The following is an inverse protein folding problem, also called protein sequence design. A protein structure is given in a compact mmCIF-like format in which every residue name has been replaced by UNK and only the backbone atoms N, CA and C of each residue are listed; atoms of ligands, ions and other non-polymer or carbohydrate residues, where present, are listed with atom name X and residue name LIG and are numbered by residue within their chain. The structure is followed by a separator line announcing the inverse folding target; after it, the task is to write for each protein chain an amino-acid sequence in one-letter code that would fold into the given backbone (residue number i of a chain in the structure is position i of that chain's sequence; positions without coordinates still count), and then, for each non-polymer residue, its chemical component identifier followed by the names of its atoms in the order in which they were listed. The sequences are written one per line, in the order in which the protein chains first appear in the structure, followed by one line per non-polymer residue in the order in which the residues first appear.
data_IF_885156784265
#
_entry.id   IF_885156784265
#
_cell.length_a   1.000
_cell.length_b   1.000
_cell.length_c   1.000
_cell.angle_alpha   90.00
_cell.angle_beta   90.00
_cell.angle_gamma   90.00
#
_symmetry.space_group_name_H-M   'P 1'
#
loop_
_entity.id
_entity.type
_entity.pdbx_description
1 polymer ?
#
# COMPACT_ATOMS: atom_id res chain seq x y z
N UNK A 1 -11.17 2.76 -34.36
CA UNK A 1 -10.26 3.96 -34.18
C UNK A 1 -8.87 2.99 -33.89
N UNK A 2 -8.06 3.08 -34.64
CA UNK A 2 -6.28 2.64 -34.21
C UNK A 2 -6.04 3.69 -33.35
N UNK A 3 -5.91 3.55 -32.02
CA UNK A 3 -4.89 4.59 -31.12
C UNK A 3 -3.75 4.33 -31.50
N UNK A 4 -3.29 5.29 -31.62
CA UNK A 4 -1.47 5.69 -31.91
C UNK A 4 -0.99 5.00 -30.55
N UNK A 5 0.03 4.08 -30.14
CA UNK A 5 0.75 3.79 -29.41
C UNK A 5 2.01 4.54 -29.87
N UNK A 6 2.29 5.68 -29.25
CA UNK A 6 3.81 6.44 -29.57
C UNK A 6 4.46 5.92 -28.25
N UNK A 7 5.12 5.06 -28.11
CA UNK A 7 5.85 4.45 -27.27
C UNK A 7 6.82 5.11 -25.89
N UNK A 8 6.04 5.04 -24.68
CA UNK A 8 6.34 5.41 -23.55
C UNK A 8 7.24 4.54 -23.23
N UNK A 9 8.42 4.15 -22.91
CA UNK A 9 9.56 3.55 -22.15
C UNK A 9 9.17 2.65 -21.11
N UNK A 10 9.21 1.60 -21.70
CA UNK A 10 8.38 0.06 -20.31
C UNK A 10 9.23 0.01 -19.58
N UNK A 11 10.03 0.69 -19.22
CA UNK A 11 10.85 1.11 -17.60
C UNK A 11 11.83 2.27 -17.18
N UNK A 12 10.46 2.97 -16.71
CA UNK A 12 11.07 4.16 -16.22
C UNK A 12 11.21 4.21 -14.82
N UNK A 13 12.47 3.42 -14.09
CA UNK A 13 12.94 3.54 -13.03
C UNK A 13 13.48 5.23 -12.81
N UNK A 14 12.91 5.56 -11.90
CA UNK A 14 13.15 6.71 -11.27
C UNK A 14 15.19 7.40 -11.43
N UNK A 15 15.10 8.08 -11.38
CA UNK A 15 16.41 9.03 -11.82
C UNK A 15 17.14 8.34 -10.26
N UNK A 16 18.45 7.93 -10.30
CA UNK A 16 19.23 7.74 -8.95
C UNK A 16 20.31 8.97 -8.85
N UNK A 17 20.58 9.66 -8.20
CA UNK A 17 21.89 10.37 -7.97
C UNK A 17 22.31 10.24 -6.79
N UNK A 18 23.60 10.61 -6.22
CA UNK A 18 24.53 10.91 -4.80
C UNK A 18 23.21 11.97 -3.99
N UNK A 19 22.91 11.51 -2.36
CA UNK A 19 22.65 12.69 -1.97
C UNK A 19 23.01 14.65 -1.72
N UNK A 20 24.60 14.12 -2.03
CA UNK A 20 25.28 15.38 -2.19
C UNK A 20 24.35 16.53 -3.18
N UNK A 21 23.99 16.15 -4.35
CA UNK A 21 23.85 16.47 -5.70
C UNK A 21 22.39 17.18 -5.41
N UNK A 22 21.74 17.04 -4.39
CA UNK A 22 20.03 16.95 -3.60
C UNK A 22 20.43 18.21 -2.54
N UNK A 23 21.70 18.43 -1.95
CA UNK A 23 21.70 18.66 -0.63
C UNK A 23 21.82 18.33 0.66
N UNK A 24 21.81 16.93 0.91
CA UNK A 24 21.64 16.17 1.91
C UNK A 24 23.12 15.24 1.82
N UNK A 25 23.85 15.18 2.99
CA UNK A 25 25.24 14.52 3.33
C UNK A 25 24.84 13.23 3.19
N UNK A 26 25.70 11.91 2.95
CA UNK A 26 25.65 10.86 2.97
C UNK A 26 26.00 10.57 3.96
N UNK A 27 26.43 11.38 5.26
CA UNK A 27 26.16 11.00 6.60
C UNK A 27 25.23 11.30 7.45
N UNK A 28 24.37 11.99 7.05
CA UNK A 28 23.35 12.22 7.58
C UNK A 28 21.96 11.26 7.19
N UNK A 29 22.11 10.40 5.94
CA UNK A 29 21.17 9.05 5.25
C UNK A 29 21.81 8.21 6.02
N UNK A 30 23.16 7.98 6.40
CA UNK A 30 23.68 7.05 7.26
C UNK A 30 22.94 7.02 8.56
N UNK A 31 23.04 8.14 9.39
CA UNK A 31 22.26 8.07 10.44
C UNK A 31 21.05 7.94 10.27
N UNK A 32 20.14 8.30 9.12
CA UNK A 32 18.74 8.28 9.40
C UNK A 32 18.23 6.72 9.15
N UNK A 33 18.83 6.07 7.98
CA UNK A 33 19.61 4.35 7.61
C UNK A 33 19.25 3.59 9.04
N UNK A 34 20.26 4.34 10.16
CA UNK A 34 21.09 3.46 11.13
C UNK A 34 19.73 3.35 12.11
N UNK A 35 18.95 4.68 12.02
CA UNK A 35 17.75 4.82 13.06
C UNK A 35 16.45 3.78 12.74
N UNK A 36 16.49 3.66 11.24
CA UNK A 36 15.11 3.03 10.62
C UNK A 36 15.54 1.73 11.26
N UNK A 37 17.00 1.41 10.81
CA UNK A 37 17.33 -0.01 11.10
C UNK A 37 17.31 -0.46 12.44
N UNK A 38 16.74 -0.04 13.83
CA UNK A 38 16.21 -0.13 14.84
C UNK A 38 14.64 -0.48 14.96
N UNK A 39 14.04 -0.08 13.99
CA UNK A 39 12.89 -0.70 13.97
C UNK A 39 12.80 -2.03 13.37
N UNK A 40 12.10 -3.10 14.61
CA UNK A 40 12.17 -4.28 13.45
C UNK A 40 11.02 -4.59 12.62
N UNK A 41 11.38 -5.21 11.72
CA UNK A 41 11.00 -5.74 11.12
C UNK A 41 10.45 -4.23 9.35
N UNK A 42 11.44 -3.49 9.31
CA UNK A 42 11.31 -2.89 7.84
C UNK A 42 11.99 -3.48 6.86
N UNK A 43 11.02 -3.51 5.68
CA UNK A 43 11.37 -4.57 4.46
C UNK A 43 12.12 -3.54 3.37
N UNK A 44 11.85 -2.45 3.19
CA UNK A 44 12.32 -1.03 2.17
C UNK A 44 12.32 0.32 2.35
N UNK A 45 12.98 0.55 1.69
CA UNK A 45 13.36 2.10 2.00
C UNK A 45 13.24 2.59 0.14
N UNK A 46 12.39 3.88 0.00
CA UNK A 46 12.76 4.99 -0.73
C UNK A 46 13.08 6.32 -0.78
N UNK A 47 14.00 7.25 -0.27
CA UNK A 47 13.95 8.26 -0.75
C UNK A 47 14.00 9.26 -1.54
N UNK A 48 12.97 10.04 -2.09
CA UNK A 48 13.28 11.04 -3.48
C UNK A 48 13.17 12.56 -3.02
N UNK A 49 14.11 13.31 -3.50
CA UNK A 49 14.42 14.52 -3.56
C UNK A 49 14.45 15.41 -4.81
N UNK A 50 13.66 16.59 -5.24
CA UNK A 50 13.72 17.00 -6.36
C UNK A 50 14.17 15.98 -6.89
N UNK A 51 12.51 15.08 -7.70
CA UNK A 51 12.52 14.02 -7.95
C UNK A 51 13.64 13.18 -8.59
N UNK A 52 14.60 12.74 -7.46
CA UNK A 52 15.53 11.49 -7.83
C UNK A 52 15.81 11.23 -6.59
N UNK A 53 15.62 9.92 -6.65
CA UNK A 53 16.15 8.65 -5.54
C UNK A 53 17.73 8.86 -5.11
N UNK A 54 17.59 9.31 -3.63
CA UNK A 54 18.81 9.96 -2.94
C UNK A 54 19.17 9.20 -2.11
N UNK A 55 18.46 8.25 -1.95
CA UNK A 55 18.80 6.83 -1.10
C UNK A 55 17.85 5.57 -1.04
N UNK A 56 18.37 4.62 -1.34
CA UNK A 56 17.37 3.16 -1.37
C UNK A 56 17.69 2.03 -0.33
N UNK A 57 16.82 1.38 -0.08
CA UNK A 57 17.60 0.05 0.90
C UNK A 57 16.15 -0.93 1.44
N UNK A 58 17.32 -2.51 1.52
CA UNK A 58 16.43 -3.32 1.62
C UNK A 58 16.88 -4.13 2.21
N UNK A 59 16.04 -4.27 3.45
CA UNK A 59 16.56 -5.20 4.66
C UNK A 59 16.08 -7.00 3.89
N UNK A 60 17.24 -7.74 3.61
CA UNK A 60 17.10 -9.24 3.36
C UNK A 60 15.80 -9.59 4.30
N UNK A 61 15.34 -10.44 3.42
CA UNK A 61 15.27 -11.03 2.39
C UNK A 61 14.33 -10.31 1.58
N UNK A 62 14.18 -9.36 1.57
CA UNK A 62 13.38 -8.37 0.47
C UNK A 62 14.56 -7.69 -0.32
N UNK A 63 13.46 -7.30 -1.32
CA UNK A 63 14.60 -7.06 -2.86
C UNK A 63 13.46 -5.79 -3.58
N UNK A 64 14.37 -5.19 -4.19
CA UNK A 64 13.78 -4.19 -5.06
C UNK A 64 12.23 -4.79 -6.12
N UNK A 65 12.32 -5.78 -6.32
CA UNK A 65 11.28 -6.26 -7.16
C UNK A 65 10.20 -7.00 -6.56
N UNK A 66 10.43 -7.05 -5.61
CA UNK A 66 9.24 -7.90 -4.56
C UNK A 66 8.41 -6.88 -4.23
N UNK A 67 6.83 -7.20 -4.71
CA UNK A 67 5.55 -6.52 -4.37
C UNK A 67 5.50 -6.68 -3.25
N UNK A 68 4.59 -5.69 -2.18
CA UNK A 68 4.26 -5.85 -0.31
C UNK A 68 2.35 -5.90 -1.17
N UNK A 69 2.11 -6.40 0.08
CA UNK A 69 0.53 -5.80 0.25
C UNK A 69 0.86 -4.30 1.39
N UNK A 70 0.15 -3.67 0.46
CA UNK A 70 -0.04 -2.08 0.29
C UNK A 70 -0.90 -2.03 1.86
N UNK A 71 -1.97 -2.79 2.50
CA UNK A 71 -2.79 -2.46 3.14
C UNK A 71 -3.44 -1.20 3.11
N UNK A 72 -3.91 -0.57 4.46
CA UNK A 72 -4.63 0.81 3.69
C UNK A 72 -4.41 1.59 2.31
N UNK A 73 -2.83 1.92 2.42
CA UNK A 73 -2.18 2.87 1.56
C UNK A 73 -3.22 2.35 0.40
N UNK A 74 -3.83 1.39 0.11
CA UNK A 74 -4.77 0.97 -0.89
C UNK A 74 -5.71 2.25 -1.18
N UNK A 75 -5.98 2.21 -0.70
CA UNK A 75 -6.74 3.60 -0.21
C UNK A 75 -6.86 5.20 -1.07
N UNK A 76 -5.96 5.25 -0.75
CA UNK A 76 -5.47 6.52 -1.51
C UNK A 76 -5.36 5.91 -2.73
N UNK A 77 -5.01 5.03 -3.75
CA UNK A 77 -5.23 4.95 -4.84
C UNK A 77 -6.82 4.82 -5.34
N UNK A 78 -7.65 4.21 -4.61
CA UNK A 78 -9.15 4.15 -4.85
C UNK A 78 -9.47 5.60 -5.11
N UNK A 79 -9.09 6.24 -4.01
CA UNK A 79 -9.07 8.21 -4.16
C UNK A 79 -8.81 9.02 -5.56
N UNK A 80 -7.82 8.28 -5.77
CA UNK A 80 -7.26 8.87 -7.13
C UNK A 80 -8.41 8.14 -8.19
N UNK A 81 -8.83 7.02 -8.29
CA UNK A 81 -9.79 6.31 -9.17
C UNK A 81 -10.80 7.45 -8.80
N UNK A 82 -11.32 7.59 -7.85
CA UNK A 82 -12.83 8.22 -7.87
C UNK A 82 -11.99 9.66 -8.57
N UNK A 83 -11.19 10.29 -8.08
CA UNK A 83 -10.81 11.54 -8.67
C UNK A 83 -11.02 11.82 -10.52
N UNK A 84 -10.50 10.77 -10.82
CA UNK A 84 -10.32 10.66 -12.14
C UNK A 84 -11.91 10.16 -12.46
N UNK A 85 -12.28 9.87 -12.23
CA UNK A 85 -14.04 9.51 -12.59
C UNK A 85 -14.81 10.42 -12.25
N UNK A 86 -14.53 11.49 -11.36
CA UNK A 86 -15.24 12.77 -11.09
C UNK A 86 -15.29 13.74 -12.31
N UNK A 87 -13.72 13.53 -12.87
CA UNK A 87 -13.54 14.79 -14.08
C UNK A 87 -13.54 14.24 -15.50
N UNK A 88 -13.93 12.70 -15.38
CA UNK A 88 -14.52 11.87 -16.59
C UNK A 88 -15.86 12.34 -16.67
N UNK A 89 -16.45 12.59 -15.93
CA UNK A 89 -18.32 13.19 -15.31
C UNK A 89 -18.74 11.83 -15.19
N UNK A 90 -18.11 10.77 -14.93
CA UNK A 90 -19.01 9.20 -14.36
C UNK A 90 -19.66 9.92 -13.17
N UNK A 91 -19.34 10.37 -11.95
CA UNK A 91 -20.13 10.67 -11.17
C UNK A 91 -19.65 11.82 -10.43
N UNK A 92 -20.17 12.52 -9.61
CA UNK A 92 -20.11 14.11 -8.99
C UNK A 92 -20.02 12.99 -7.18
N UNK A 93 -18.89 13.89 -6.47
CA UNK A 93 -18.79 13.61 -5.04
C UNK A 93 -19.96 14.15 -4.30
N UNK A 94 -20.74 14.77 -4.55
CA UNK A 94 -22.40 15.16 -4.11
C UNK A 94 -22.96 13.89 -4.37
N UNK A 95 -23.28 13.35 -5.63
CA UNK A 95 -24.35 12.20 -5.75
C UNK A 95 -24.34 10.98 -4.66
N UNK A 96 -25.68 11.21 -4.17
CA UNK A 96 -26.18 10.16 -2.95
C UNK A 96 -25.21 8.57 -3.12
N UNK A 97 -25.11 7.89 -2.33
CA UNK A 97 -25.12 6.68 -2.51
C UNK A 97 -25.77 5.44 -2.10
N UNK A 98 -26.93 5.91 -1.92
CA UNK A 98 -28.18 4.98 -2.41
C UNK A 98 -28.48 5.22 -3.80
N UNK A 99 -28.32 5.94 -4.62
CA UNK A 99 -28.56 5.94 -6.00
C UNK A 99 -27.86 4.73 -7.07
N UNK A 100 -26.89 4.52 -6.24
CA UNK A 100 -25.50 3.97 -6.90
C UNK A 100 -26.58 2.13 -6.81
N UNK A 101 -26.82 1.96 -5.52
CA UNK A 101 -27.22 0.68 -4.89
C UNK A 101 -28.79 0.83 -4.83
N UNK A 102 -29.53 1.04 -5.62
CA UNK A 102 -31.62 1.04 -5.41
C UNK A 102 -31.88 -0.81 -5.09
N UNK A 103 -30.86 -1.89 -5.35
CA UNK A 103 -31.43 -2.88 -5.13
C UNK A 103 -31.00 -2.97 -4.35
N UNK A 104 -30.14 -2.82 -3.49
CA UNK A 104 -29.09 -2.93 -2.45
C UNK A 104 -29.70 -1.98 -0.77
N UNK A 105 -30.21 -1.00 -1.25
CA UNK A 105 -30.89 -0.28 -0.88
C UNK A 105 -32.03 -0.69 0.49
N UNK A 106 -32.37 -0.02 1.77
CA UNK A 106 -33.22 -0.52 2.37
C UNK A 106 -34.66 0.56 1.90
N UNK A 107 -35.93 -0.39 2.00
CA UNK A 107 -37.43 0.48 1.35
C UNK A 107 -37.35 1.80 1.88
N UNK A 108 -37.29 1.72 3.43
CA UNK A 108 -36.93 3.54 3.96
C UNK A 108 -35.52 3.79 4.71
N UNK A 109 -34.75 4.30 3.89
CA UNK A 109 -33.59 4.71 4.41
C UNK A 109 -33.83 6.34 4.91
N UNK A 110 -33.44 6.12 6.14
CA UNK A 110 -32.81 7.01 7.31
C UNK A 110 -32.63 8.38 6.99
N UNK A 111 -33.19 9.30 7.45
CA UNK A 111 -32.53 10.71 6.83
C UNK A 111 -31.27 10.54 6.82
N UNK A 112 -30.16 10.25 7.13
CA UNK A 112 -28.58 10.20 7.31
C UNK A 112 -28.21 9.42 6.22
N UNK A 113 -28.54 8.03 6.13
CA UNK A 113 -28.50 7.30 4.96
C UNK A 113 -28.86 7.98 3.36
N UNK A 114 -29.58 8.32 3.77
CA UNK A 114 -30.49 9.19 2.33
C UNK A 114 -29.60 10.01 2.07
N UNK A 115 -28.72 10.66 2.91
CA UNK A 115 -28.06 11.93 2.58
C UNK A 115 -26.88 11.84 2.33
N UNK A 116 -26.14 10.43 2.40
CA UNK A 116 -24.84 9.99 2.14
C UNK A 116 -24.19 10.26 1.47
N UNK A 117 -22.97 10.88 0.97
CA UNK A 117 -22.75 11.34 -0.45
C UNK A 117 -21.39 10.74 -0.98
N UNK A 118 -20.75 10.74 -1.61
CA UNK A 118 -19.37 10.27 -2.36
C UNK A 118 -18.30 10.46 -1.54
N UNK A 119 -18.62 11.80 -1.41
CA UNK A 119 -17.53 12.95 -0.48
C UNK A 119 -17.08 12.09 0.49
N UNK A 120 -18.35 11.82 1.94
CA UNK A 120 -18.44 11.42 3.13
C UNK A 120 -18.07 10.23 3.17
N UNK A 121 -17.61 9.60 2.24
CA UNK A 121 -16.53 8.18 1.72
C UNK A 121 -15.57 8.18 1.92
N UNK A 122 -14.81 9.15 1.36
CA UNK A 122 -13.79 9.82 0.59
C UNK A 122 -13.31 10.19 2.01
N UNK A 123 -14.11 10.85 2.70
CA UNK A 123 -13.13 11.57 3.83
C UNK A 123 -13.48 10.42 5.39
N UNK A 124 -13.86 9.83 5.17
CA UNK A 124 -14.26 8.96 6.22
C UNK A 124 -15.49 9.38 7.22
N UNK A 125 -16.62 9.86 6.66
CA UNK A 125 -17.11 10.73 7.56
C UNK A 125 -19.05 10.31 7.09
N UNK A 126 -19.03 9.18 7.04
CA UNK A 126 -20.10 8.57 6.46
C UNK A 126 -21.22 9.16 7.66
N UNK A 127 -20.99 8.54 8.68
CA UNK A 127 -22.12 8.98 9.55
C UNK A 127 -22.19 7.93 11.04
N UNK A 128 -21.59 6.61 10.25
CA UNK A 128 -21.75 5.69 11.17
C UNK A 128 -20.69 6.23 12.54
N UNK A 129 -21.11 5.43 13.45
CA UNK A 129 -20.41 5.38 14.52
C UNK A 129 -19.87 4.24 15.09
N UNK A 130 -19.83 2.81 14.27
CA UNK A 130 -18.92 1.71 14.02
C UNK A 130 -19.00 1.20 12.93
N UNK A 131 -17.71 0.54 12.04
CA UNK A 131 -17.30 -0.11 10.97
C UNK A 131 -18.73 -0.79 10.75
N UNK A 132 -19.11 -0.72 9.49
CA UNK A 132 -19.97 -1.54 9.16
C UNK A 132 -19.31 -2.89 9.02
N UNK A 133 -19.57 -4.28 9.16
CA UNK A 133 -19.25 -5.52 9.43
C UNK A 133 -19.04 -5.73 8.02
N UNK A 134 -18.53 -5.33 6.58
CA UNK A 134 -18.92 -5.80 5.66
C UNK A 134 -18.00 -7.19 5.09
N UNK A 135 -16.47 -6.83 5.71
CA UNK A 135 -15.78 -8.03 5.75
C UNK A 135 -15.72 -9.13 6.96
N UNK A 136 -16.75 -8.64 7.48
CA UNK A 136 -17.12 -10.15 8.49
C UNK A 136 -17.67 -11.50 7.38
N UNK A 137 -17.96 -12.98 7.96
CA UNK A 137 -18.23 -13.88 6.97
C UNK A 137 -19.74 -13.98 6.50
N UNK A 138 -20.26 -13.46 7.29
CA UNK A 138 -22.04 -13.26 7.12
C UNK A 138 -21.96 -11.83 5.85
N UNK A 139 -21.13 -10.90 6.73
CA UNK A 139 -21.39 -9.38 5.77
C UNK A 139 -20.51 -9.60 4.44
N UNK A 140 -19.75 -10.33 4.02
CA UNK A 140 -19.43 -10.40 2.75
C UNK A 140 -20.15 -11.06 1.59
N UNK A 141 -21.24 -11.87 2.12
CA UNK A 141 -22.28 -12.40 1.18
C UNK A 141 -23.10 -11.44 0.77
N UNK A 142 -23.03 -9.94 1.37
CA UNK A 142 -24.06 -9.02 0.78
C UNK A 142 -23.34 -7.36 1.20
N UNK A 143 -22.64 -7.32 0.62
CA UNK A 143 -21.35 -6.30 1.43
C UNK A 143 -22.43 -5.08 1.09
N UNK A 144 -22.67 -4.58 0.34
CA UNK A 144 -23.41 -3.41 -0.16
C UNK A 144 -24.61 -3.67 0.50
N UNK A 145 -25.56 -4.57 0.57
CA UNK A 145 -26.66 -4.37 2.04
C UNK A 145 -26.17 -4.25 3.62
N UNK A 146 -24.83 -5.18 3.33
CA UNK A 146 -24.56 -5.26 5.00
C UNK A 146 -24.29 -2.90 4.93
N UNK A 147 -23.44 -2.71 4.18
CA UNK A 147 -23.30 -1.51 4.78
C UNK A 147 -24.11 -0.33 4.67
N UNK A 148 -25.60 -0.48 3.45
CA UNK A 148 -26.30 0.06 3.65
C UNK A 148 -27.36 0.03 4.61
N UNK A 149 -27.48 -1.26 4.89
CA UNK A 149 -28.25 -1.16 6.32
C UNK A 149 -27.81 -1.23 8.12
N UNK A 150 -26.58 -0.93 8.04
CA UNK A 150 -25.84 -0.18 9.38
C UNK A 150 -26.25 1.25 9.67
N UNK A 151 -26.32 1.52 10.73
CA UNK A 151 -26.97 2.10 11.86
C UNK A 151 -25.94 3.59 11.42
N UNK A 152 -26.39 4.69 10.75
CA UNK A 152 -25.71 5.88 10.52
C UNK A 152 -26.77 6.88 11.85
N UNK A 153 -25.59 7.14 12.57
CA UNK A 153 -26.19 7.74 13.87
C UNK A 153 -26.16 9.34 13.70
N UNK A 154 -25.23 9.93 12.86
CA UNK A 154 -24.71 11.15 12.68
C UNK A 154 -25.09 11.52 11.39
N UNK A 155 -25.16 12.92 11.42
CA UNK A 155 -25.16 13.56 10.01
C UNK A 155 -23.67 12.96 8.96
N UNK A 156 -24.14 12.50 7.98
CA UNK A 156 -23.02 12.24 6.88
C UNK A 156 -22.07 13.82 6.70
N UNK A 157 -20.05 13.73 7.03
CA UNK A 157 -19.79 14.82 7.34
C UNK A 157 -19.58 15.48 8.18
N UNK A 158 -20.14 15.32 9.43
CA UNK A 158 -20.13 15.78 10.75
C UNK A 158 -18.79 14.80 11.84
N UNK A 159 -18.96 14.00 11.54
CA UNK A 159 -18.34 12.55 12.50
C UNK A 159 -17.18 11.65 11.75
N UNK A 160 -15.90 11.78 12.51
CA UNK A 160 -15.24 11.04 11.57
C UNK A 160 -14.39 9.78 12.08
N UNK A 161 -15.35 8.33 11.70
CA UNK A 161 -14.91 7.26 11.98
C UNK A 161 -14.13 6.26 10.61
N UNK A 162 -12.71 6.20 10.49
CA UNK A 162 -11.70 5.10 9.90
C UNK A 162 -13.04 3.92 9.41
N UNK A 163 -13.13 4.16 8.63
CA UNK A 163 -13.66 2.70 7.66
C UNK A 163 -13.82 2.50 6.33
N UNK A 164 -12.99 1.08 6.42
CA UNK A 164 -12.67 0.11 5.57
C UNK A 164 -13.88 0.14 4.32
N UNK A 165 -14.93 -0.30 4.62
CA UNK A 165 -16.34 -0.61 4.30
C UNK A 165 -16.50 0.70 3.34
N UNK A 166 -16.58 2.19 3.79
CA UNK A 166 -16.86 2.93 3.14
C UNK A 166 -15.92 3.01 1.58
N UNK A 167 -14.70 2.61 1.70
CA UNK A 167 -13.40 2.29 0.67
C UNK A 167 -14.48 1.68 -0.07
N UNK A 168 -14.31 0.22 0.17
CA UNK A 168 -15.01 -0.88 -1.08
C UNK A 168 -16.41 -0.30 -1.38
N UNK A 169 -17.63 0.39 -0.45
CA UNK A 169 -18.50 1.22 -1.79
C UNK A 169 -18.29 2.25 -2.63
N UNK A 170 -17.03 2.36 -2.50
CA UNK A 170 -16.26 3.86 -3.43
C UNK A 170 -15.69 2.60 -4.79
N UNK A 171 -15.22 1.35 -4.80
CA UNK A 171 -14.47 0.32 -5.74
C UNK A 171 -15.72 0.22 -6.15
N UNK A 172 -16.59 -0.35 -5.80
CA UNK A 172 -18.11 -0.75 -6.18
C UNK A 172 -19.04 0.12 -7.05
N UNK A 173 -19.07 1.05 -6.51
CA UNK A 173 -19.46 2.45 -7.75
C UNK A 173 -18.81 2.56 -8.81
N UNK A 174 -17.68 2.38 -9.02
CA UNK A 174 -16.30 2.36 -10.09
C UNK A 174 -16.54 1.31 -10.69
N UNK A 175 -17.19 0.34 -10.02
CA UNK A 175 -17.01 -1.40 -10.88
C UNK A 175 -18.51 -1.25 -11.39
N UNK A 176 -19.68 -0.68 -10.86
CA UNK A 176 -21.43 -0.37 -11.30
C UNK A 176 -21.24 0.37 -12.07
N UNK A 177 -20.32 1.29 -12.07
CA UNK A 177 -20.70 2.59 -13.28
C UNK A 177 -19.94 2.36 -14.99
N UNK A 178 -18.76 1.43 -14.98
CA UNK A 178 -17.86 1.27 -15.59
C UNK A 178 -17.55 -0.34 -16.26
N UNK A 179 -17.87 -1.25 -15.63
CA UNK A 179 -17.78 -2.31 -15.81
C UNK A 179 -16.99 -3.12 -15.49
N UNK A 180 -15.70 -2.18 -14.97
CA UNK A 180 -14.53 -2.85 -14.83
C UNK A 180 -13.82 -2.71 -13.40
N UNK A 181 -13.12 -3.28 -12.68
CA UNK A 181 -12.52 -3.63 -11.59
C UNK A 181 -11.33 -2.25 -11.54
N UNK A 182 -10.93 -2.18 -10.48
CA UNK A 182 -10.04 -0.58 -9.87
C UNK A 182 -8.75 -1.11 -11.33
N UNK A 183 -7.67 -2.25 -11.35
CA UNK A 183 -6.78 -2.47 -11.85
C UNK A 183 -6.91 -1.99 -13.41
N UNK A 184 -8.22 -2.64 -13.53
CA UNK A 184 -8.19 -2.16 -15.18
C UNK A 184 -8.90 -0.49 -16.03
N UNK A 185 -9.62 -0.07 -14.47
CA UNK A 185 -10.01 1.11 -14.86
C UNK A 185 -8.37 2.34 -14.72
N UNK A 186 -7.66 1.70 -13.56
CA UNK A 186 -6.48 2.72 -13.14
C UNK A 186 -5.39 2.60 -14.45
N UNK A 187 -5.36 1.20 -14.97
CA UNK A 187 -3.63 0.58 -15.57
C UNK A 187 -3.81 1.94 -16.90
N UNK A 188 -4.63 2.01 -17.77
CA UNK A 188 -4.28 2.95 -18.71
C UNK A 188 -3.80 4.63 -18.18
N UNK A 189 -4.60 4.67 -16.91
CA UNK A 189 -4.68 5.74 -16.43
C UNK A 189 -3.79 6.57 -15.67
N UNK A 190 -3.52 5.76 -14.79
CA UNK A 190 -2.26 5.81 -13.36
C UNK A 190 -0.97 4.74 -13.69
N UNK A 191 -0.85 3.33 -13.78
CA UNK A 191 -0.59 2.45 -13.90
C UNK A 191 0.83 2.99 -15.19
N UNK A 192 -0.12 2.27 -16.32
CA UNK A 192 0.87 2.17 -17.16
C UNK A 192 1.71 3.85 -17.74
N UNK A 193 0.73 5.26 -16.83
CA UNK A 193 1.75 6.49 -17.12
C UNK A 193 2.81 6.48 -16.26
N UNK A 194 2.72 5.42 -14.75
CA UNK A 194 3.89 5.52 -13.66
C UNK A 194 4.78 4.52 -13.89
N UNK A 195 4.24 3.62 -15.23
CA UNK A 195 5.28 2.39 -15.24
C UNK A 195 5.29 1.06 -14.20
N UNK A 196 4.09 1.19 -13.81
CA UNK A 196 3.93 0.05 -12.76
C UNK A 196 2.97 -1.13 -13.69
N UNK A 197 3.98 -2.30 -13.76
CA UNK A 197 3.92 -3.02 -14.73
C UNK A 197 2.68 -3.66 -14.58
N UNK A 198 2.64 -4.58 -13.46
CA UNK A 198 2.04 -5.74 -12.59
C UNK A 198 1.13 -5.52 -11.23
N UNK A 199 -0.21 -4.36 -11.45
CA UNK A 199 -0.22 -4.21 -10.35
C UNK A 199 -1.33 -5.62 -10.00
N UNK A 200 -1.35 -5.45 -8.84
CA UNK A 200 -2.22 -7.18 -8.30
C UNK A 200 -3.34 -6.79 -7.17
N UNK A 201 -4.46 -6.37 -7.52
CA UNK A 201 -5.55 -6.43 -6.44
C UNK A 201 -6.52 -7.34 -6.18
N UNK A 202 -6.82 -8.26 -5.11
CA UNK A 202 -7.13 -8.57 -4.31
C UNK A 202 -9.27 -8.05 -4.74
N UNK A 203 -9.87 -9.26 -5.01
CA UNK A 203 -10.83 -8.97 -5.59
C UNK A 203 -12.25 -9.66 -4.33
N UNK A 204 -13.29 -9.23 -4.50
CA UNK A 204 -14.60 -9.72 -4.14
C UNK A 204 -14.82 -10.91 -4.67
N UNK A 205 -15.80 -12.18 -4.42
CA UNK A 205 -16.13 -12.86 -5.30
C UNK A 205 -16.90 -12.63 -6.18
N UNK A 206 -17.95 -11.69 -6.47
CA UNK A 206 -18.42 -10.80 -7.43
C UNK A 206 -17.84 -10.16 -8.30
N UNK A 207 -16.24 -10.09 -8.20
CA UNK A 207 -15.47 -9.53 -8.85
C UNK A 207 -14.79 -7.71 -9.23
N UNK A 208 -15.51 -7.27 -7.67
CA UNK A 208 -15.19 -5.92 -7.40
C UNK A 208 -13.59 -6.28 -6.80
N UNK A 209 -12.81 -5.11 -7.04
CA UNK A 209 -11.28 -5.09 -6.23
C UNK A 209 -11.72 -4.71 -4.87
N UNK A 210 -11.17 -5.21 -3.76
CA UNK A 210 -11.29 -4.73 -2.14
C UNK A 210 -11.10 -3.23 -2.31
N UNK A 211 -10.64 -2.08 -2.72
CA UNK A 211 -10.07 -0.70 -2.96
C UNK A 211 -9.36 -0.20 -1.71
N UNK A 212 -10.18 -0.95 -0.09
CA UNK A 212 -9.33 -0.14 1.11
C UNK A 212 -7.81 -1.13 1.66
N UNK A 213 -8.14 -1.97 1.02
CA UNK A 213 -7.07 -3.29 1.02
C UNK A 213 -6.52 -4.26 -0.16
N UNK A 214 -5.98 -4.54 -0.04
CA UNK A 214 -5.73 -5.81 -0.91
C UNK A 214 -5.09 -5.66 -2.25
N UNK A 215 -4.19 -4.34 -2.51
CA UNK A 215 -3.48 -3.93 -3.20
C UNK A 215 -1.85 -4.40 -2.88
N UNK A 216 -0.73 -4.82 -3.67
CA UNK A 216 0.19 -5.38 -4.07
C UNK A 216 1.17 -4.47 -4.96
N UNK A 217 1.90 -3.55 -4.66
CA UNK A 217 2.98 -2.87 -5.29
C UNK A 217 4.42 -3.12 -5.15
N UNK A 218 5.47 -2.60 -6.15
CA UNK A 218 6.94 -2.21 -5.16
C UNK A 218 7.11 -1.12 -4.44
N UNK A 219 8.14 -0.73 -3.71
CA UNK A 219 8.52 0.33 -3.24
C UNK A 219 8.25 1.14 -4.02
N UNK A 220 9.19 1.08 -5.10
CA UNK A 220 9.20 2.27 -6.28
C UNK A 220 7.93 2.43 -7.18
N UNK A 221 6.94 2.03 -6.80
CA UNK A 221 5.70 2.28 -7.74
C UNK A 221 5.04 3.55 -6.41
N UNK A 222 5.09 2.66 -5.19
CA UNK A 222 4.90 3.87 -4.20
C UNK A 222 5.57 5.22 -4.57
N UNK A 223 7.07 4.99 -4.07
CA UNK A 223 7.36 6.57 -4.79
C UNK A 223 7.11 7.41 -5.68
N UNK A 224 6.64 6.31 -6.77
CA UNK A 224 5.95 6.87 -7.90
C UNK A 224 4.94 7.71 -7.98
N UNK A 225 4.17 7.22 -7.31
CA UNK A 225 2.68 7.65 -6.51
C UNK A 225 3.13 8.91 -5.93
N UNK A 226 3.81 8.85 -5.06
CA UNK A 226 4.27 10.31 -4.00
C UNK A 226 4.74 10.96 -4.92
N UNK A 227 5.32 10.91 -5.19
CA UNK A 227 5.74 11.82 -6.69
C UNK A 227 4.71 12.63 -7.74
N UNK A 228 3.92 11.93 -8.01
CA UNK A 228 2.97 12.39 -8.60
C UNK A 228 1.79 13.31 -7.92
N UNK A 229 1.74 12.93 -6.75
CA UNK A 229 1.12 13.65 -5.72
C UNK A 229 1.95 14.88 -5.35
N UNK A 230 3.34 14.89 -4.87
CA UNK A 230 3.91 15.68 -4.54
C UNK A 230 4.14 17.20 -6.04
N UNK A 231 3.80 16.61 -7.02
CA UNK A 231 3.81 17.46 -7.80
C UNK A 231 2.47 17.98 -9.31
N UNK A 232 1.57 17.70 -7.75
CA UNK A 232 -0.25 18.15 -7.79
C UNK A 232 -0.74 17.45 -9.54
N UNK A 233 -0.42 16.24 -9.54
CA UNK A 233 -0.80 15.49 -10.49
C UNK A 233 -0.33 15.47 -11.85
N UNK A 234 0.94 15.82 -12.01
CA UNK A 234 2.20 16.15 -13.22
C UNK A 234 3.10 14.90 -12.94
N UNK A 235 3.16 14.33 -14.29
CA UNK A 235 4.09 12.98 -14.10
C UNK A 235 4.85 13.45 -16.08
N UNK A 236 5.91 13.42 -15.77
CA UNK A 236 6.82 13.70 -16.73
C UNK A 236 6.27 14.86 -17.94
N UNK A 237 5.63 15.73 -16.86
CA UNK A 237 5.53 16.84 -17.80
C UNK A 237 3.61 16.69 -18.54
N UNK A 238 3.20 15.76 -17.96
CA UNK A 238 1.60 15.30 -18.68
C UNK A 238 0.72 15.27 -17.28
N UNK A 239 -0.67 15.80 -17.56
CA UNK A 239 -1.13 15.87 -16.02
C UNK A 239 -2.49 14.33 -16.10
N UNK A 240 -2.08 13.96 -15.37
CA UNK A 240 -2.43 12.52 -14.84
C UNK A 240 -3.92 12.64 -14.05
N UNK A 241 -3.70 13.62 -12.77
CA UNK A 241 -4.80 13.84 -11.92
C UNK A 241 -5.20 15.41 -11.96
N UNK A 242 -6.68 15.52 -12.06
CA UNK A 242 -7.06 17.08 -12.27
C UNK A 242 -6.79 17.96 -11.66
N UNK A 243 -6.16 19.19 -12.09
CA UNK A 243 -6.12 20.08 -11.25
C UNK A 243 -7.26 20.43 -9.81
N UNK A 244 -6.24 20.67 -8.50
CA UNK A 244 -6.71 20.72 -7.31
C UNK A 244 -7.02 19.68 -6.59
N UNK A 245 -6.82 18.43 -7.68
CA UNK A 245 -7.72 16.72 -6.97
C UNK A 245 -6.28 16.82 -5.70
N UNK A 246 -5.43 16.99 -5.99
CA UNK A 246 -4.20 16.67 -5.01
C UNK A 246 -4.55 17.45 -3.06
N UNK A 247 -4.89 18.91 -3.71
CA UNK A 247 -5.53 19.39 -2.50
C UNK A 247 -6.53 19.14 -2.12
N UNK A 248 -7.40 19.08 -2.63
CA UNK A 248 -8.65 18.08 -2.24
C UNK A 248 -8.69 17.00 -1.47
N UNK A 249 -7.72 16.02 -2.07
CA UNK A 249 -7.18 14.83 -1.57
C UNK A 249 -6.91 14.66 -0.21
N UNK A 250 -5.97 15.80 0.21
CA UNK A 250 -4.90 16.40 1.10
C UNK A 250 -5.66 16.95 2.10
N UNK A 251 -5.90 17.68 1.80
CA UNK A 251 -6.84 18.77 3.01
C UNK A 251 -7.62 18.14 3.80
N UNK A 252 -7.54 18.32 5.45
CA UNK A 252 -8.55 17.52 6.04
C UNK A 252 -10.10 18.08 5.88
N UNK A 253 -11.43 17.25 6.13
CA UNK A 253 -12.75 17.63 5.50
C UNK A 253 -13.16 17.80 6.95
N UNK A 254 -12.59 16.93 7.90
CA UNK A 254 -13.80 16.63 9.33
C UNK A 254 -12.70 16.65 10.27
N UNK A 255 -12.94 17.25 11.42
CA UNK A 255 -11.80 16.82 12.60
C UNK A 255 -11.80 15.53 12.72
N UNK A 256 -10.36 14.93 13.02
CA UNK A 256 -10.55 13.32 13.96
C UNK A 256 -9.73 13.52 14.99
N UNK A 257 -9.17 14.26 15.64
CA UNK A 257 -8.33 14.04 17.00
C UNK A 257 -7.66 15.52 17.23
N UNK A 258 -7.20 15.79 18.60
CA UNK A 258 -6.98 17.23 18.68
C UNK A 258 -5.10 17.03 19.56
N UNK A 259 -4.79 15.87 19.40
CA UNK A 259 -3.40 15.62 20.17
C UNK A 259 -2.30 16.07 18.98
N UNK A 260 -1.28 17.37 19.43
CA UNK A 260 -0.48 18.42 18.22
C UNK A 260 0.69 16.69 18.16
N UNK A 261 1.04 15.62 19.24
CA UNK A 261 1.95 14.96 18.62
C UNK A 261 2.04 13.43 17.97
N UNK A 262 0.28 13.64 17.68
CA UNK A 262 0.01 11.88 16.76
C UNK A 262 -0.02 12.65 15.35
N UNK A 263 0.98 11.88 14.54
CA UNK A 263 0.46 12.20 13.12
C UNK A 263 -1.04 11.91 12.58
N UNK A 264 -1.99 10.81 13.63
CA UNK A 264 -3.25 10.51 13.27
C UNK A 264 -3.99 11.15 13.61
N UNK A 265 -3.72 12.33 14.80
CA UNK A 265 -4.56 13.75 14.60
C UNK A 265 -4.34 14.69 14.35
N UNK A 266 -4.05 14.79 12.92
CA UNK A 266 -3.88 15.93 12.18
C UNK A 266 -4.07 16.27 11.07
N UNK A 267 -5.35 15.75 10.79
CA UNK A 267 -6.77 15.42 10.02
C UNK A 267 -6.55 14.55 8.80
N UNK A 268 -7.16 14.46 8.18
CA UNK A 268 -7.99 13.15 7.36
C UNK A 268 -8.52 13.70 6.25
N UNK A 269 -8.03 13.55 4.92
CA UNK A 269 -8.63 13.94 3.55
C UNK A 269 -9.40 13.05 2.68
N UNK A 270 -9.23 12.94 1.70
CA UNK A 270 -10.16 12.29 0.86
C UNK A 270 -8.86 10.60 0.77
N UNK A 271 -8.99 10.12 1.78
CA UNK A 271 -8.36 9.15 2.04
C UNK A 271 -6.78 8.80 1.60
N UNK A 272 -6.01 10.13 2.35
CA UNK A 272 -4.86 10.44 2.88
C UNK A 272 -4.80 11.00 4.08
N UNK A 273 -3.60 10.59 5.18
CA UNK A 273 -3.63 10.93 6.70
C UNK A 273 -2.99 12.91 6.09
N UNK A 274 -3.18 13.68 7.17
CA UNK A 274 -2.36 14.56 7.23
C UNK A 274 -1.57 14.26 8.10
N UNK A 275 -0.32 14.77 8.55
CA UNK A 275 0.98 14.62 9.10
C UNK A 275 1.00 15.97 9.87
N UNK A 276 2.08 15.74 10.97
CA UNK A 276 2.57 16.79 11.59
C UNK A 276 3.88 17.41 10.61
N UNK A 277 4.45 18.72 10.52
CA UNK A 277 5.46 19.05 9.54
C UNK A 277 4.82 19.42 8.33
N UNK A 278 3.49 20.04 7.97
CA UNK A 278 2.83 20.47 6.70
C UNK A 278 2.69 18.97 5.99
N UNK A 279 3.51 17.66 6.28
CA UNK A 279 3.40 16.66 5.42
C UNK A 279 2.07 16.10 5.16
N UNK A 280 1.56 15.42 4.28
CA UNK A 280 0.86 14.35 4.39
C UNK A 280 1.23 12.65 3.82
N UNK A 281 0.69 11.79 3.91
CA UNK A 281 1.00 10.41 3.92
C UNK A 281 -0.46 9.51 3.15
N UNK A 282 -0.37 8.49 2.14
CA UNK A 282 -0.98 7.30 2.46
C UNK A 282 -0.50 6.48 3.18
N UNK A 283 -0.87 5.29 3.97
CA UNK A 283 -0.67 4.76 5.26
C UNK A 283 -1.41 3.60 4.85
N UNK A 284 -0.79 2.29 5.32
CA UNK A 284 -0.93 0.77 5.23
C UNK A 284 -0.41 0.46 7.16
N UNK A 285 -1.74 -0.66 7.17
CA UNK A 285 -0.79 -1.20 8.43
C UNK A 285 0.42 -1.45 8.20
N UNK A 286 0.58 -2.10 9.89
CA UNK A 286 2.51 -2.45 9.76
C UNK A 286 3.43 -1.51 8.87
N UNK A 287 2.95 -0.12 8.66
CA UNK A 287 4.05 0.86 8.31
C UNK A 287 4.33 1.03 6.75
N UNK A 288 3.11 0.49 6.26
CA UNK A 288 3.12 0.95 4.51
C UNK A 288 2.94 2.17 4.41
N UNK A 289 4.26 3.41 4.20
CA UNK A 289 4.00 4.64 3.63
C UNK A 289 4.54 4.88 2.39
N UNK A 290 3.60 6.15 2.23
CA UNK A 290 3.89 6.88 1.44
C UNK A 290 3.73 8.47 1.89
N UNK A 291 4.95 8.58 2.42
CA UNK A 291 4.87 9.90 2.92
C UNK A 291 5.68 10.81 1.83
N UNK A 292 4.76 12.06 1.81
CA UNK A 292 5.17 13.21 0.85
C UNK A 292 5.09 14.34 1.94
N UNK A 293 6.33 15.24 1.47
CA UNK A 293 6.56 16.78 2.17
C UNK A 293 6.85 17.99 0.89
N UNK A 294 5.94 18.37 0.89
CA UNK A 294 5.79 19.49 -0.39
C UNK A 294 6.84 20.77 0.08
N UNK A 295 6.87 21.10 0.97
CA UNK A 295 8.10 21.71 1.68
C UNK A 295 9.57 21.69 1.19
N UNK A 296 9.48 20.30 1.20
CA UNK A 296 11.09 20.31 0.63
C UNK A 296 11.13 19.19 -0.32
N UNK A 297 10.07 19.35 -1.34
CA UNK A 297 10.40 18.33 -2.84
C UNK A 297 10.61 17.52 -2.49
N UNK A 298 9.93 16.59 -1.35
CA UNK A 298 10.86 14.95 -1.15
C UNK A 298 9.68 14.07 -0.84
N UNK A 299 9.92 12.90 -1.17
CA UNK A 299 8.81 11.70 -1.02
C UNK A 299 9.82 10.48 0.03
N UNK A 300 9.40 10.15 0.90
CA UNK A 300 9.42 8.74 1.66
C UNK A 300 8.52 7.72 1.31
N UNK A 301 8.85 6.56 0.57
CA UNK A 301 8.17 5.05 0.87
C UNK A 301 8.94 4.25 1.46
N UNK A 302 8.52 3.06 2.71
CA UNK A 302 8.97 2.39 3.40
C UNK A 302 7.34 1.36 3.37
N UNK A 303 8.24 0.04 3.24
CA UNK A 303 7.79 -1.04 3.20
C UNK A 303 7.98 -1.79 4.60
N UNK A 304 6.93 -2.11 5.17
CA UNK A 304 7.59 -3.48 6.87
C UNK A 304 6.34 -3.98 7.22
N UNK A 305 6.74 -4.42 8.73
CA UNK A 305 5.63 -5.38 9.21
C UNK A 305 5.72 -4.99 10.98
N UNK A 306 5.90 -3.65 11.12
CA UNK A 306 6.24 -2.84 12.33
C UNK A 306 4.97 -2.87 13.02
N UNK A 307 5.40 -2.82 14.65
CA UNK A 307 4.55 -2.82 15.17
C UNK A 307 3.91 -1.58 15.87
N UNK A 308 4.92 -0.88 15.99
CA UNK A 308 5.20 1.02 16.41
C UNK A 308 4.66 1.43 15.04
N UNK A 309 3.99 1.98 14.57
CA UNK A 309 3.98 2.62 13.22
C UNK A 309 4.18 4.36 13.60
N UNK A 310 4.14 5.10 14.47
CA UNK A 310 4.31 6.08 14.79
C UNK A 310 5.68 6.58 15.15
N UNK A 311 6.89 5.57 16.12
CA UNK A 311 7.89 5.47 15.68
C UNK A 311 8.69 5.21 14.40
N UNK A 312 8.36 4.84 13.27
CA UNK A 312 8.81 5.21 12.26
C UNK A 312 8.75 6.81 11.51
N UNK A 313 7.43 7.32 12.10
CA UNK A 313 7.16 8.95 11.35
C UNK A 313 8.58 9.38 12.01
N UNK A 314 8.44 9.25 13.42
CA UNK A 314 9.16 10.27 14.29
C UNK A 314 10.60 10.02 13.92
N UNK A 315 11.16 8.77 13.34
CA UNK A 315 12.33 8.51 12.50
C UNK A 315 13.11 9.51 11.45
N UNK A 316 11.35 9.83 10.34
CA UNK A 316 11.64 11.03 9.61
C UNK A 316 11.71 12.44 9.52
N UNK A 317 10.75 12.32 10.92
CA UNK A 317 11.09 14.02 11.62
C UNK A 317 11.98 14.17 12.27
N UNK A 318 12.83 13.50 13.04
CA UNK A 318 14.25 13.80 14.00
C UNK A 318 15.35 13.30 13.33
N UNK A 319 15.20 12.21 12.62
CA UNK A 319 16.58 12.30 11.46
C UNK A 319 16.53 12.63 10.80
N UNK A 320 16.17 12.85 9.34
CA UNK A 320 15.72 12.97 8.33
C UNK A 320 15.30 14.68 8.17
N UNK A 321 13.99 14.88 8.10
CA UNK A 321 13.68 16.17 8.46
C UNK A 321 14.61 17.47 8.26
N UNK A 322 15.28 17.82 9.41
CA UNK A 322 16.09 18.90 10.09
C UNK A 322 17.15 19.23 8.83
N UNK A 323 17.48 18.08 7.83
CA UNK A 323 18.34 17.55 6.64
C UNK A 323 18.15 18.43 5.39
N UNK A 324 16.85 18.65 4.92
CA UNK A 324 15.91 18.41 3.79
C UNK A 324 15.20 20.39 3.35
N UNK A 325 16.30 21.38 4.63
CA UNK A 325 16.50 22.81 4.26
C UNK A 325 17.50 23.54 3.68
N UNK A 326 17.53 24.47 2.71
CA UNK A 326 18.54 25.27 2.57
C UNK A 326 19.50 25.24 3.06
N UNK A 327 19.43 25.84 4.53
CA UNK A 327 20.29 25.98 5.92
C UNK A 327 20.30 24.88 6.16
N UNK A 328 20.67 23.67 6.02
CA UNK A 328 21.01 22.25 6.45
C UNK A 328 22.24 22.11 5.85
N UNK A 329 23.08 22.72 7.17
CA UNK A 329 24.33 22.63 6.80
C UNK A 329 25.21 21.71 6.12
N UNK A 330 25.26 21.59 4.96
CA UNK A 330 25.84 20.20 4.13
C UNK A 330 27.42 19.70 5.20
N UNK A 331 27.35 19.03 6.02
CA UNK A 331 28.21 18.91 6.38
C UNK A 331 29.43 17.94 5.62
N UNK A 332 30.89 18.37 4.73
CA UNK A 332 30.78 18.20 3.98
C UNK A 332 31.62 16.33 3.48
N UNK A 333 31.07 16.30 2.27
CA UNK A 333 30.95 14.59 2.04
C UNK A 333 32.07 14.09 2.09
N UNK A 334 32.59 13.88 3.13
CA UNK A 334 33.70 12.62 2.52
C UNK A 334 33.68 11.50 1.98
N UNK A 335 34.60 10.86 1.57
CA UNK A 335 34.73 9.70 0.67
C UNK A 335 34.27 8.29 1.74
N UNK A 336 34.94 8.51 2.97
CA UNK A 336 34.47 7.93 4.40
C UNK A 336 32.95 7.79 4.51
N UNK A 337 32.07 9.44 4.43
CA UNK A 337 31.09 9.23 4.98
C UNK A 337 29.94 8.57 3.53
N UNK A 338 30.62 8.71 2.32
CA UNK A 338 29.97 8.06 1.39
C UNK A 338 30.01 5.82 1.53
N UNK A 339 31.19 5.61 1.52
CA UNK A 339 31.75 4.21 1.69
C UNK A 339 30.82 4.28 3.04
N UNK A 340 30.60 4.38 4.44
CA UNK A 340 29.84 4.03 5.66
C UNK A 340 28.43 3.83 4.92
N UNK A 341 27.67 4.95 4.18
CA UNK A 341 26.19 4.57 3.53
C UNK A 341 26.09 3.79 2.74
N UNK A 342 27.02 3.14 2.08
CA UNK A 342 27.16 2.03 0.81
C UNK A 342 27.06 0.91 1.80
N UNK A 343 28.07 0.76 2.78
CA UNK A 343 28.26 -0.21 3.46
C UNK A 343 27.11 -0.79 4.35
N UNK A 344 26.61 0.10 5.06
CA UNK A 344 24.93 0.41 5.77
C UNK A 344 23.97 -0.28 4.55
N UNK A 345 24.09 0.22 3.49
CA UNK A 345 22.43 -0.05 2.60
C UNK A 345 23.07 -1.57 2.18
N UNK A 346 23.98 -2.27 2.12
CA UNK A 346 24.84 -3.42 1.79
C UNK A 346 23.88 -4.17 2.71
N UNK A 347 24.25 -4.09 4.07
CA UNK A 347 24.14 -4.74 5.26
C UNK A 347 22.56 -5.24 5.68
N UNK A 348 21.82 -4.21 5.08
CA UNK A 348 20.71 -4.25 5.24
C UNK A 348 19.91 -5.58 5.89
N UNK A 349 19.29 -6.58 6.71
CA UNK A 349 18.87 -7.52 7.14
C UNK A 349 17.97 -7.08 8.19
N UNK A 350 17.06 -8.24 8.00
CA UNK A 350 16.49 -8.69 9.05
C UNK A 350 16.52 -9.41 10.06
N UNK A 351 16.33 -9.43 11.80
CA UNK A 351 16.92 -9.53 12.61
C UNK A 351 16.94 -11.50 12.19
N UNK A 352 17.79 -12.35 12.19
CA UNK A 352 17.06 -13.54 12.09
C UNK A 352 17.58 -14.47 13.69
N UNK A 353 16.21 -14.21 14.13
CA UNK A 353 15.64 -14.91 15.29
C UNK A 353 16.72 -16.11 15.95
N UNK A 354 17.30 -15.81 17.55
CA UNK A 354 18.12 -16.83 17.81
C UNK A 354 16.95 -17.93 18.33
N UNK A 355 16.95 -19.16 17.37
CA UNK A 355 15.90 -20.35 17.91
C UNK A 355 16.77 -21.42 17.61
N UNK A 356 16.39 -22.52 17.82
CA UNK A 356 16.76 -23.85 17.03
C UNK A 356 16.63 -24.17 16.13
N UNK A 357 18.27 -24.25 15.41
CA UNK A 357 17.87 -24.66 13.63
C UNK A 357 17.29 -25.47 13.51
N UNK A 358 17.10 -26.30 14.53
CA UNK A 358 16.74 -27.85 14.05
C UNK A 358 15.27 -28.03 15.69
N UNK A 359 14.18 -29.09 14.77
CA UNK A 359 13.23 -29.88 15.85
C UNK A 359 13.73 -31.22 15.87
N UNK A 360 13.26 -32.05 17.06
CA UNK A 360 13.26 -33.10 16.97
C UNK A 360 12.09 -33.61 16.02
N UNK A 361 10.92 -33.13 15.19
CA UNK A 361 10.33 -33.78 14.95
C UNK A 361 10.68 -33.73 13.15
N UNK A 362 11.37 -33.27 12.79
CA UNK A 362 12.29 -32.95 11.61
C UNK A 362 12.28 -34.55 11.10
N UNK A 363 13.03 -35.66 11.73
CA UNK A 363 12.57 -36.95 11.25
C UNK A 363 11.53 -37.68 10.96
N UNK A 364 10.50 -37.16 11.80
CA UNK A 364 8.89 -37.91 11.42
C UNK A 364 8.30 -37.18 10.56
N UNK A 365 8.99 -35.73 9.96
CA UNK A 365 8.23 -34.82 9.00
C UNK A 365 8.67 -34.69 7.46
N UNK A 366 10.13 -35.14 7.55
CA UNK A 366 10.81 -35.09 6.13
C UNK A 366 10.14 -36.00 4.99
N UNK A 367 10.04 -35.36 3.96
CA UNK A 367 9.91 -36.10 2.53
C UNK A 367 8.28 -36.69 3.03
N UNK A 368 7.61 -36.78 3.49
CA UNK A 368 6.13 -36.96 4.19
C UNK A 368 5.36 -36.54 3.17
N UNK A 369 4.51 -36.74 2.44
CA UNK A 369 3.51 -35.98 1.60
C UNK A 369 1.94 -36.24 2.26
N UNK A 370 0.89 -35.15 2.50
CA UNK A 370 0.02 -35.15 3.15
C UNK A 370 -0.72 -34.80 2.23
N UNK A 371 -2.13 -35.74 2.04
CA UNK A 371 -2.68 -35.38 0.71
C UNK A 371 -4.07 -34.30 1.57
N UNK A 372 -4.16 -33.22 0.94
CA UNK A 372 -5.97 -32.14 1.75
C UNK A 372 -6.77 -32.94 0.98
N UNK A 373 -7.87 -32.76 1.47
CA UNK A 373 -9.04 -32.79 1.37
C UNK A 373 -9.56 -31.92 0.49
N UNK A 374 -10.47 -31.88 -0.59
CA UNK A 374 -10.80 -31.51 -1.35
C UNK A 374 -11.39 -29.93 -1.06
N UNK A 375 -10.90 -28.86 -1.74
CA UNK A 375 -11.35 -27.09 -1.22
C UNK A 375 -11.18 -26.25 -2.08
N UNK A 376 -11.56 -25.03 -1.47
CA UNK A 376 -12.14 -24.52 -2.94
C UNK A 376 -11.02 -23.36 -3.77
N UNK A 377 -9.35 -23.88 -3.02
CA UNK A 377 -8.06 -23.83 -3.80
C UNK A 377 -7.33 -24.67 -4.84
N UNK A 378 -7.73 -25.88 -4.68
CA UNK A 378 -7.58 -26.98 -5.67
C UNK A 378 -6.20 -27.62 -5.15
N UNK A 379 -5.36 -27.12 -4.05
CA UNK A 379 -4.75 -27.48 -2.97
C UNK A 379 -4.54 -28.92 -2.71
N UNK A 380 -3.72 -30.21 -3.42
CA UNK A 380 -4.11 -31.74 -3.02
C UNK A 380 -3.39 -32.20 -2.17
N UNK A 381 -1.91 -31.56 -1.57
CA UNK A 381 -1.00 -31.92 -1.28
C UNK A 381 -0.26 -31.12 -0.75
N UNK A 382 0.36 -31.34 0.75
CA UNK A 382 1.83 -31.03 0.98
C UNK A 382 3.20 -31.66 1.89
N UNK A 383 3.77 -30.85 1.38
CA UNK A 383 5.39 -31.82 1.42
C UNK A 383 6.42 -30.49 2.85
N UNK A 384 6.93 -31.55 3.49
CA UNK A 384 8.18 -30.48 4.11
C UNK A 384 9.42 -31.58 3.90
N UNK A 385 10.33 -30.79 3.62
CA UNK A 385 12.13 -31.21 3.51
C UNK A 385 12.90 -30.80 4.14
N UNK A 386 13.58 -31.08 5.62
CA UNK A 386 14.89 -30.29 5.98
C UNK A 386 15.85 -31.09 5.54
N UNK A 387 16.60 -30.20 5.16
CA UNK A 387 18.34 -30.36 4.66
C UNK A 387 18.98 -29.64 5.77
N UNK A 388 20.39 -29.59 6.02
CA UNK A 388 21.40 -28.98 6.68
C UNK A 388 20.75 -27.71 6.67
N UNK A 389 20.90 -27.27 5.69
CA UNK A 389 20.84 -25.52 5.86
C UNK A 389 19.53 -24.78 5.67
N UNK A 390 18.45 -25.41 4.94
CA UNK A 390 16.90 -25.32 4.11
C UNK A 390 15.96 -25.99 4.52
N UNK A 391 14.82 -25.76 5.42
CA UNK A 391 13.53 -25.85 5.55
C UNK A 391 13.10 -25.53 3.90
N UNK A 392 12.23 -26.54 3.32
CA UNK A 392 11.83 -26.55 1.98
C UNK A 392 10.01 -26.74 2.13
N UNK A 393 9.15 -26.04 2.52
CA UNK A 393 7.35 -26.00 2.10
C UNK A 393 7.45 -26.40 0.77
N UNK A 394 6.19 -27.31 0.35
CA UNK A 394 5.46 -27.47 -0.93
C UNK A 394 4.73 -27.54 -0.65
N UNK A 395 4.08 -27.22 -1.94
CA UNK A 395 2.27 -27.06 -1.92
C UNK A 395 2.35 -27.62 -3.18
N UNK A 396 1.25 -28.44 -3.79
CA UNK A 396 0.84 -29.11 -4.74
C UNK A 396 -0.81 -28.88 -4.88
N UNK A 397 -0.97 -28.29 -6.37
CA UNK A 397 -2.37 -27.99 -6.63
C UNK A 397 -2.96 -29.26 -7.80
N UNK A 398 -3.77 -29.27 -7.62
CA UNK A 398 -4.70 -29.97 -9.01
C UNK A 398 -4.39 -30.29 -10.21
N UNK A 399 -4.24 -30.52 -11.58
CA UNK A 399 -4.07 -30.44 -12.62
C UNK A 399 -5.02 -29.77 -13.33
N UNK A 400 -6.30 -29.42 -12.32
CA UNK A 400 -7.79 -28.80 -13.51
C UNK A 400 -8.03 -27.89 -12.62
N UNK A 401 -8.28 -26.75 -13.46
CA UNK A 401 -8.51 -25.45 -12.95
C UNK A 401 -9.52 -25.50 -12.42
N UNK A 402 -9.91 -24.96 -11.20
CA UNK A 402 -10.89 -24.45 -10.65
C UNK A 402 -11.92 -23.48 -11.06
N UNK A 403 -12.92 -23.12 -10.88
CA UNK A 403 -13.71 -21.56 -10.98
C UNK A 403 -14.06 -20.71 -10.88
N UNK A 404 -12.79 -21.00 -9.42
CA UNK A 404 -13.12 -19.30 -8.20
C UNK A 404 -12.25 -19.00 -8.41
N UNK A 405 -11.37 -18.07 -9.11
CA UNK A 405 -10.51 -17.28 -9.23
C UNK A 405 -8.64 -17.55 -8.46
N UNK A 406 -8.63 -18.55 -7.64
CA UNK A 406 -7.56 -19.10 -7.18
C UNK A 406 -7.05 -20.41 -7.99
N UNK A 407 -6.56 -20.04 -9.13
CA UNK A 407 -6.12 -21.08 -9.82
C UNK A 407 -4.58 -21.71 -9.59
N UNK A 408 -4.44 -22.31 -8.18
CA UNK A 408 -3.18 -22.87 -7.33
C UNK A 408 -3.35 -24.08 -8.30
N UNK A 409 -3.11 -24.36 -9.88
CA UNK A 409 -2.24 -25.43 -10.43
C UNK A 409 -0.94 -25.25 -10.18
N UNK A 410 -0.35 -26.65 -9.97
CA UNK A 410 1.08 -27.23 -9.88
C UNK A 410 1.86 -27.37 -8.61
N UNK A 411 3.30 -27.44 -9.05
CA UNK A 411 4.15 -26.83 -7.67
C UNK A 411 4.38 -25.86 -7.13
N UNK A 412 4.50 -25.32 -5.95
CA UNK A 412 4.65 -24.01 -5.42
C UNK A 412 5.52 -24.79 -4.08
N UNK A 413 6.98 -23.54 -4.47
CA UNK A 413 7.87 -24.01 -4.01
C UNK A 413 8.45 -22.81 -2.47
N UNK A 414 8.45 -23.22 -1.07
CA UNK A 414 9.31 -21.86 -0.47
C UNK A 414 10.20 -22.36 0.44
N UNK A 415 11.53 -21.68 0.33
CA UNK A 415 12.60 -22.10 1.19
C UNK A 415 12.84 -21.03 2.12
N UNK A 416 13.50 -21.79 3.14
CA UNK A 416 14.13 -20.77 4.45
C UNK A 416 15.09 -21.60 5.12
N UNK A 417 15.69 -20.62 4.87
CA UNK A 417 17.24 -20.76 5.76
C UNK A 417 16.90 -21.24 6.91
N UNK A 418 18.13 -21.89 7.60
CA UNK A 418 18.22 -22.93 9.30
C UNK A 418 19.18 -21.83 9.78
N UNK A 419 18.76 -20.72 10.41
CA UNK A 419 20.25 -19.91 11.19
C UNK A 419 20.59 -19.06 10.00
N UNK A 420 20.47 -18.78 8.47
CA UNK A 420 21.11 -17.75 7.65
C UNK A 420 19.83 -17.50 6.70
N UNK A 421 20.08 -16.44 6.02
CA UNK A 421 19.28 -16.21 4.93
C UNK A 421 19.45 -16.87 4.51
N UNK A 422 18.65 -17.01 3.11
CA UNK A 422 19.14 -18.13 2.13
C UNK A 422 18.20 -17.62 0.73
N UNK A 423 18.93 -17.03 -0.28
CA UNK A 423 18.40 -16.68 -1.56
C UNK A 423 16.60 -17.50 -1.95
N UNK A 424 15.84 -16.82 -2.45
CA UNK A 424 14.34 -17.41 -2.73
C UNK A 424 13.66 -17.80 -1.31
N UNK A 425 14.17 -17.33 0.32
CA UNK A 425 13.44 -17.44 1.09
C UNK A 425 12.52 -16.70 0.82
N UNK A 426 10.94 -16.31 0.98
CA UNK A 426 10.29 -15.56 1.62
C UNK A 426 9.66 -15.62 2.54
N UNK A 427 9.38 -13.71 3.30
CA UNK A 427 9.20 -14.40 4.44
C UNK A 427 7.23 -14.26 4.80
N UNK A 428 6.53 -14.46 3.70
CA UNK A 428 5.31 -13.98 3.56
C UNK A 428 4.52 -14.39 2.33
N UNK A 429 5.18 -15.78 2.05
CA UNK A 429 4.33 -16.88 1.26
C UNK A 429 3.59 -16.29 -0.29
N UNK A 430 4.58 -15.86 -1.08
CA UNK A 430 4.26 -16.04 -2.55
C UNK A 430 5.22 -17.58 -2.81
N UNK A 431 4.71 -18.88 -3.34
CA UNK A 431 5.27 -19.51 -3.46
C UNK A 431 5.71 -19.26 -4.63
N UNK A 432 6.53 -19.76 -5.00
CA UNK A 432 7.05 -19.90 -6.78
C UNK A 432 6.81 -21.10 -7.36
N UNK A 433 5.93 -21.07 -8.31
CA UNK A 433 5.17 -21.88 -9.56
C UNK A 433 6.29 -22.68 -10.09
#
# INVERSE_FOLDING_TARGET
MWYNCRGVPMHTKLPRTTPEHKGVSSLVLDRFVAALDRHDSLHSLIVVRNGSVIVEGWWRPYRPEVPHLLYSLSKSFTSTAVGLAVHEGLLSLDDRLVTFFPDDAPDEAGENLAAMKVRHLLAMCTGHAEEPPVFSPEGWRDPYGTFLRASVEHEPGTHFLYNTAATFMLSAILHRLTGRTLVEYLSPRLFDPLGIETPFWESSPDGVNLGGTGLYLKTEDIARFGLLYLHDGVWNGERLLPEGWVNDATRSHVANGDDPASDWNQGYGFQFWRCRNGAYRGDGAFGQYCVVLPEHDTVVAITSGVGDMQAVLNTIWDDLLPHLGPDSGVEEPSEASKHLLAERLESLAIPIPKVSAHSPKEQELSGIRWALPENATGLCEVSLDFNTNVFTYRLTGSDHPLAAGADLSGLYTTRFGRHEWVDDTCLLGYPRR
#
